data_IF_966549360891
#
_entry.id   IF_966549360891
#
_cell.length_a   1.000
_cell.length_b   1.000
_cell.length_c   1.000
_cell.angle_alpha   90.00
_cell.angle_beta   90.00
_cell.angle_gamma   90.00
#
_symmetry.space_group_name_H-M   'P 1'
#
loop_
_entity.id
_entity.type
_entity.pdbx_description
1 polymer ?
#
# COMPACT_ATOMS: atom_id res chain seq x y z
N UNK A 1 2.01 -19.14 -2.68
CA UNK A 1 1.52 -18.17 -2.96
C UNK A 1 2.26 -16.93 -4.26
N UNK A 2 1.70 -16.48 -5.37
CA UNK A 2 2.64 -15.70 -5.83
C UNK A 2 2.53 -14.22 -5.90
N UNK A 3 2.34 -14.18 -4.38
CA UNK A 3 2.73 -12.84 -4.34
C UNK A 3 1.98 -11.49 -5.25
N UNK A 4 0.87 -12.40 -5.91
CA UNK A 4 -0.53 -11.10 -6.62
C UNK A 4 -1.29 -10.68 -5.20
N UNK A 5 -1.76 -9.76 -5.29
CA UNK A 5 -2.46 -8.62 -4.20
C UNK A 5 -3.41 -7.97 -5.47
N UNK A 6 -4.95 -7.50 -5.04
CA UNK A 6 -5.90 -6.54 -5.92
C UNK A 6 -6.29 -5.98 -4.81
N UNK A 7 -6.51 -4.54 -4.47
CA UNK A 7 -7.14 -3.26 -3.45
C UNK A 7 -7.78 -2.91 -4.10
N UNK A 8 -9.25 -2.69 -3.49
CA UNK A 8 -9.98 -1.57 -3.17
C UNK A 8 -10.45 -0.60 -2.25
N UNK A 9 -10.61 0.60 -2.83
CA UNK A 9 -11.21 1.24 -1.39
C UNK A 9 -11.81 2.68 -1.83
N UNK A 10 -12.58 3.26 -1.19
CA UNK A 10 -13.67 4.54 -1.14
C UNK A 10 -14.03 5.69 0.03
N UNK A 11 -14.35 6.58 -0.07
CA UNK A 11 -14.40 7.28 0.77
C UNK A 11 -15.84 7.02 1.49
N UNK A 12 -16.72 5.85 1.17
CA UNK A 12 -17.65 5.29 2.23
C UNK A 12 -17.33 5.64 3.78
N UNK A 13 -18.32 6.16 4.61
CA UNK A 13 -18.16 5.99 5.92
C UNK A 13 -17.29 7.26 6.36
N UNK A 14 -16.91 8.33 4.96
CA UNK A 14 -16.39 10.00 5.65
C UNK A 14 -17.47 10.56 5.53
N UNK A 15 -16.98 12.17 6.05
CA UNK A 15 -18.47 13.02 6.10
C UNK A 15 -17.93 13.79 4.75
N UNK A 16 -19.41 14.10 4.58
CA UNK A 16 -20.09 14.07 2.70
C UNK A 16 -18.82 15.64 2.23
N UNK A 17 -17.79 16.42 2.82
CA UNK A 17 -16.88 17.20 2.70
C UNK A 17 -15.44 16.64 2.50
N UNK A 18 -15.86 15.27 2.73
CA UNK A 18 -14.01 14.56 2.96
C UNK A 18 -14.25 13.68 1.62
N UNK A 19 -14.55 13.77 0.57
CA UNK A 19 -15.14 12.99 -0.76
C UNK A 19 -13.53 12.65 -1.47
N UNK A 20 -12.70 13.68 -1.25
CA UNK A 20 -11.77 13.16 -2.06
C UNK A 20 -10.72 12.44 -1.19
N UNK A 21 -9.53 11.64 -2.12
CA UNK A 21 -8.42 10.92 -1.45
C UNK A 21 -7.49 10.74 -2.17
N UNK A 22 -6.18 10.84 -1.33
CA UNK A 22 -4.78 10.92 -2.28
C UNK A 22 -4.55 9.36 -1.42
N UNK A 23 -4.61 7.71 -2.70
CA UNK A 23 -4.56 7.01 -2.41
C UNK A 23 -2.88 6.61 -2.33
N UNK A 24 -2.80 6.23 -1.15
CA UNK A 24 -0.67 5.53 -0.79
C UNK A 24 -1.39 4.22 -0.58
N UNK A 25 -0.52 3.15 -1.25
CA UNK A 25 -0.03 1.91 -1.14
C UNK A 25 1.02 1.64 0.02
N UNK A 26 1.17 1.42 1.03
CA UNK A 26 2.06 1.02 1.89
C UNK A 26 2.20 -0.25 1.68
N UNK A 27 3.50 -0.75 1.83
CA UNK A 27 3.74 -2.23 1.43
C UNK A 27 4.81 -2.34 2.89
N UNK A 28 4.19 -3.52 3.69
CA UNK A 28 4.99 -4.26 4.53
C UNK A 28 5.87 -5.67 4.31
N UNK A 29 7.07 -5.60 4.59
CA UNK A 29 7.77 -6.57 4.21
C UNK A 29 8.68 -7.44 5.19
N UNK A 30 9.20 -8.66 5.21
CA UNK A 30 10.23 -8.98 6.03
C UNK A 30 11.45 -9.84 4.52
N UNK A 31 11.12 -9.60 3.17
CA UNK A 31 11.65 -10.03 2.65
C UNK A 31 13.49 -10.05 2.85
N UNK A 32 13.91 -11.31 2.72
CA UNK A 32 15.99 -11.34 2.98
C UNK A 32 16.18 -10.73 4.28
N UNK A 33 15.63 -10.34 5.27
CA UNK A 33 15.41 -10.37 6.73
C UNK A 33 15.62 -11.56 7.65
N UNK A 34 16.78 -11.39 8.42
CA UNK A 34 17.42 -12.02 9.30
C UNK A 34 15.79 -13.29 9.84
N UNK A 35 16.32 -13.79 10.60
CA UNK A 35 14.61 -14.64 11.41
C UNK A 35 14.42 -13.76 12.65
N UNK A 36 15.50 -13.59 13.23
CA UNK A 36 15.07 -12.50 14.50
C UNK A 36 14.94 -10.84 14.59
N UNK A 37 15.09 -10.58 13.29
CA UNK A 37 14.52 -9.42 12.99
C UNK A 37 13.25 -8.66 13.30
N UNK A 38 13.28 -8.13 14.30
CA UNK A 38 11.79 -7.40 14.92
C UNK A 38 11.88 -6.22 13.74
N UNK A 39 10.22 -6.65 13.67
CA UNK A 39 9.95 -5.30 12.60
C UNK A 39 9.29 -5.90 11.23
N UNK A 40 9.00 -4.55 10.70
CA UNK A 40 9.01 -4.63 8.97
C UNK A 40 9.31 -3.61 8.07
N UNK A 41 9.89 -4.01 7.05
CA UNK A 41 10.14 -2.83 5.86
C UNK A 41 9.10 -2.37 5.59
N UNK A 42 9.39 -1.23 5.49
CA UNK A 42 7.66 -0.07 4.96
C UNK A 42 8.41 0.63 4.04
N UNK A 43 8.18 0.96 2.60
CA UNK A 43 7.90 1.99 1.53
C UNK A 43 6.14 1.99 1.38
N UNK A 44 6.30 3.34 0.70
CA UNK A 44 5.00 4.00 0.18
C UNK A 44 4.81 4.36 -1.55
N UNK A 45 4.32 4.07 -1.88
CA UNK A 45 3.96 4.34 -3.24
C UNK A 45 2.58 4.80 -3.08
N UNK A 46 2.75 6.43 -3.81
CA UNK A 46 1.82 7.58 -3.94
C UNK A 46 0.82 6.70 -5.31
N UNK A 47 -0.33 6.71 -5.40
CA UNK A 47 -1.03 6.31 -6.36
C UNK A 47 -1.67 7.70 -7.08
N UNK A 48 -1.46 7.69 -8.51
CA UNK A 48 -1.78 9.20 -9.22
C UNK A 48 -3.42 9.48 -9.27
N UNK A 49 -3.50 10.64 -8.90
CA UNK A 49 -4.99 11.18 -9.24
C UNK A 49 -5.91 10.57 -10.12
N UNK A 50 -4.90 10.78 -10.89
CA UNK A 50 -5.87 9.92 -12.46
C UNK A 50 -6.57 8.89 -12.23
N UNK A 51 -5.90 7.89 -11.15
CA UNK A 51 -6.80 6.42 -10.92
C UNK A 51 -7.86 6.77 -10.04
N UNK A 52 -8.33 7.90 -9.49
CA UNK A 52 -9.26 8.11 -8.30
C UNK A 52 -10.19 8.99 -9.20
N UNK A 53 -11.85 8.44 -9.26
CA UNK A 53 -12.80 8.45 -9.87
C UNK A 53 -14.10 9.18 -8.85
N UNK A 54 -14.36 9.91 -9.14
CA UNK A 54 -16.13 10.31 -8.41
C UNK A 54 -16.76 9.28 -8.58
N UNK A 55 -17.87 8.67 -7.23
CA UNK A 55 -18.40 7.30 -7.45
C UNK A 55 -17.62 6.70 -6.31
N UNK A 56 -18.56 5.40 -6.34
CA UNK A 56 -18.42 4.23 -5.61
C UNK A 56 -17.13 3.14 -5.60
N UNK A 57 -17.47 2.84 -7.13
CA UNK A 57 -16.38 2.21 -8.05
C UNK A 57 -15.34 2.93 -8.92
N UNK A 58 -14.38 2.13 -8.25
CA UNK A 58 -13.25 2.65 -9.33
C UNK A 58 -13.28 2.12 -10.96
N UNK A 59 -12.81 3.25 -11.82
CA UNK A 59 -12.93 2.91 -13.08
C UNK A 59 -11.52 2.35 -13.78
N UNK A 60 -10.40 2.69 -13.08
CA UNK A 60 -8.84 2.42 -13.67
C UNK A 60 -8.25 1.92 -12.73
N UNK A 61 -7.86 0.81 -13.03
CA UNK A 61 -6.44 0.14 -11.70
C UNK A 61 -5.28 0.72 -12.08
N UNK A 62 -4.36 1.24 -11.29
CA UNK A 62 -3.21 1.39 -11.02
C UNK A 62 -2.26 0.35 -10.75
N UNK A 63 -1.55 0.02 -12.11
CA UNK A 63 -1.16 -1.32 -12.03
C UNK A 63 0.85 -0.79 -11.39
N UNK A 64 1.31 -1.36 -10.19
CA UNK A 64 2.41 -1.16 -9.77
C UNK A 64 3.14 -2.35 -10.33
N UNK A 65 2.82 -3.16 -10.97
CA UNK A 65 3.94 -3.97 -11.98
C UNK A 65 4.36 -4.87 -10.51
N UNK A 66 5.50 -5.95 -11.31
CA UNK A 66 5.93 -6.67 -10.21
C UNK A 66 7.29 -5.95 -9.38
N UNK A 67 7.30 -5.88 -8.06
CA UNK A 67 8.28 -5.48 -7.08
C UNK A 67 9.63 -6.41 -6.39
N UNK A 68 10.50 -6.35 -6.89
CA UNK A 68 11.32 -6.98 -6.09
C UNK A 68 11.38 -6.65 -4.68
N UNK A 69 11.36 -7.28 -3.71
CA UNK A 69 11.25 -6.48 -2.15
C UNK A 69 12.65 -7.04 -1.46
N UNK A 70 13.98 -7.64 -2.46
CA UNK A 70 14.99 -8.08 -1.69
C UNK A 70 15.73 -6.56 -1.40
N UNK A 71 15.26 -5.30 -2.52
CA UNK A 71 16.00 -4.04 -2.71
C UNK A 71 15.80 -3.07 -1.47
N UNK A 72 16.14 -2.40 -1.35
CA UNK A 72 16.06 -0.94 -0.59
C UNK A 72 15.44 -0.11 -1.35
N UNK A 73 14.16 0.43 -1.44
CA UNK A 73 13.05 1.30 -1.99
C UNK A 73 13.69 2.47 -1.23
N UNK A 74 13.19 3.81 -1.81
CA UNK A 74 13.34 5.51 -1.63
C UNK A 74 12.49 5.65 -0.60
N UNK A 75 13.45 6.37 0.75
CA UNK A 75 12.64 6.38 2.05
C UNK A 75 11.65 5.61 2.85
N UNK A 76 12.21 3.98 2.67
CA UNK A 76 12.10 3.06 3.50
C UNK A 76 12.20 3.28 4.99
N UNK A 77 11.73 2.52 5.69
CA UNK A 77 11.60 2.99 7.11
C UNK A 77 11.67 1.17 7.75
N UNK A 78 11.85 1.20 9.03
CA UNK A 78 11.20 -0.14 9.70
C UNK A 78 10.43 0.69 10.29
N UNK A 79 9.41 -0.35 10.39
CA UNK A 79 8.36 0.01 12.03
C UNK A 79 8.30 -1.46 12.34
N UNK A 80 8.85 -1.21 14.06
CA UNK A 80 8.55 -2.09 14.71
C UNK A 80 7.11 -2.52 15.53
N UNK A 81 6.36 -1.42 15.39
CA UNK A 81 5.16 -1.69 15.54
C UNK A 81 3.87 -2.12 15.24
N UNK A 82 4.25 -2.25 13.72
CA UNK A 82 3.23 -2.48 12.52
C UNK A 82 2.67 -4.03 13.33
N UNK A 83 1.54 -4.38 13.39
CA UNK A 83 0.60 -5.43 13.54
C UNK A 83 0.08 -6.02 12.39
N UNK A 84 0.91 -6.74 11.45
CA UNK A 84 -0.27 -7.57 10.22
C UNK A 84 -1.71 -7.93 11.00
N UNK A 85 -2.64 -6.95 10.26
CA UNK A 85 -4.16 -7.76 10.61
C UNK A 85 -4.24 -9.50 9.88
N UNK A 86 -4.95 -10.22 10.53
CA UNK A 86 -5.33 -11.94 9.93
C UNK A 86 -6.00 -11.53 9.07
#
# INVERSE_FOLDING_TARGET
>A
PSGQFEVTGNTNGRDLNETTIEPTLAIYHQCDDPKDTKGYRRFLIKVPEKFVTQGRIAKKTFDVGTLNLQITYPGEIRDKNFKPKP
#
